data_IF_526050652380
#
_entry.id   IF_526050652380
#
_cell.length_a   1.000
_cell.length_b   1.000
_cell.length_c   1.000
_cell.angle_alpha   90.00
_cell.angle_beta   90.00
_cell.angle_gamma   90.00
#
_symmetry.space_group_name_H-M   'P 1'
#
loop_
_entity.id
_entity.type
_entity.pdbx_description
1 polymer ?
#
# COMPACT_ATOMS: atom_id res chain seq x y z
N UNK A 1 28.52 22.91 9.98
CA UNK A 1 27.60 21.60 11.27
C UNK A 1 27.68 20.51 10.63
N UNK A 2 27.78 19.09 10.17
CA UNK A 2 27.78 18.17 9.69
C UNK A 2 25.96 17.74 10.56
N UNK A 3 25.23 17.88 9.56
CA UNK A 3 23.56 17.00 10.29
C UNK A 3 24.01 15.47 10.80
N UNK A 4 24.15 14.75 12.06
CA UNK A 4 23.63 13.31 12.65
C UNK A 4 23.11 13.11 11.08
N UNK A 5 23.89 11.93 10.34
CA UNK A 5 23.14 10.67 9.63
C UNK A 5 21.93 10.27 10.41
N UNK A 6 20.59 10.72 10.48
CA UNK A 6 19.80 10.06 10.86
C UNK A 6 19.63 8.86 10.19
N UNK A 7 20.35 7.53 11.44
CA UNK A 7 19.84 6.03 10.60
C UNK A 7 18.26 5.82 9.91
N UNK A 8 18.67 5.45 8.56
CA UNK A 8 16.93 4.81 7.95
C UNK A 8 16.72 3.87 9.20
N UNK A 9 15.54 4.07 9.80
CA UNK A 9 14.80 3.56 10.64
C UNK A 9 13.72 1.92 10.10
N UNK A 10 14.80 0.54 10.29
CA UNK A 10 14.34 -0.48 9.79
C UNK A 10 13.50 -0.96 10.70
N UNK A 11 11.92 -1.80 10.22
CA UNK A 11 11.09 -2.00 10.70
C UNK A 11 11.41 -3.27 11.21
N UNK A 12 11.19 -3.79 12.70
CA UNK A 12 11.24 -5.10 13.08
C UNK A 12 10.13 -5.78 13.21
N UNK A 13 9.92 -6.79 12.16
CA UNK A 13 9.24 -7.69 11.66
C UNK A 13 9.29 -9.43 11.57
N UNK A 14 8.81 -10.38 11.93
CA UNK A 14 8.55 -11.51 12.01
C UNK A 14 9.30 -12.35 10.71
N UNK A 15 10.41 -11.63 10.25
CA UNK A 15 11.00 -12.50 9.15
C UNK A 15 12.34 -13.55 10.09
N UNK A 16 12.18 -14.36 8.85
CA UNK A 16 13.44 -15.40 8.83
C UNK A 16 15.02 -14.94 9.09
N UNK A 17 15.84 -15.21 10.46
CA UNK A 17 17.05 -14.30 10.96
C UNK A 17 17.59 -14.01 9.57
N UNK A 18 17.95 -15.11 8.76
CA UNK A 18 19.04 -14.70 7.61
C UNK A 18 18.46 -13.97 6.53
N UNK A 19 17.32 -13.53 6.76
CA UNK A 19 16.95 -12.31 5.88
C UNK A 19 16.83 -11.04 6.31
N UNK A 20 17.26 -11.22 7.32
CA UNK A 20 17.37 -9.58 8.19
C UNK A 20 18.39 -8.62 6.82
N UNK A 21 19.42 -9.20 7.10
CA UNK A 21 20.40 -7.96 6.04
C UNK A 21 19.40 -7.96 4.77
N UNK A 22 19.10 -8.64 4.09
CA UNK A 22 18.29 -8.60 2.70
C UNK A 22 17.03 -7.12 2.99
N UNK A 23 16.53 -7.93 4.14
CA UNK A 23 15.23 -6.97 4.57
C UNK A 23 15.63 -5.39 4.64
N UNK A 24 17.00 -5.52 5.56
CA UNK A 24 17.55 -4.29 5.31
C UNK A 24 17.63 -3.30 4.26
N UNK A 25 18.35 -3.97 3.41
CA UNK A 25 19.20 -3.26 2.28
C UNK A 25 18.11 -3.28 1.20
N UNK A 26 16.81 -3.92 1.03
CA UNK A 26 15.70 -3.57 0.68
C UNK A 26 15.21 -2.20 1.01
N UNK A 27 14.94 -1.87 2.21
CA UNK A 27 14.31 -1.24 3.18
C UNK A 27 15.29 0.04 2.87
N UNK A 28 16.69 0.11 2.97
CA UNK A 28 17.62 1.57 2.51
C UNK A 28 17.09 1.52 0.94
N UNK A 29 16.65 0.37 0.08
CA UNK A 29 16.81 0.73 -0.80
C UNK A 29 15.08 1.86 -1.35
N UNK A 30 14.17 1.09 -0.22
CA UNK A 30 12.79 1.78 -0.75
C UNK A 30 12.60 3.17 -0.35
N UNK A 31 13.87 3.34 1.16
CA UNK A 31 14.22 4.99 1.42
C UNK A 31 14.05 5.51 0.53
N UNK A 32 15.44 5.26 -0.07
CA UNK A 32 15.96 6.28 -1.46
C UNK A 32 14.79 6.74 -2.69
N UNK A 33 14.46 5.31 -2.68
CA UNK A 33 13.70 5.49 -4.52
C UNK A 33 11.88 6.35 -3.73
N UNK A 34 11.62 6.33 -2.33
CA UNK A 34 10.75 7.46 -2.15
C UNK A 34 10.91 8.43 -1.97
N UNK A 35 11.79 8.95 -1.95
CA UNK A 35 12.21 10.60 -1.74
C UNK A 35 12.38 11.09 -2.61
N UNK A 36 11.77 11.03 -3.62
CA UNK A 36 11.54 11.49 -5.37
C UNK A 36 9.81 11.45 -5.29
N UNK A 37 8.84 11.07 -4.28
CA UNK A 37 7.29 11.52 -4.12
C UNK A 37 6.95 12.80 -3.44
N UNK A 38 5.87 13.24 -4.11
CA UNK A 38 4.98 13.69 -2.99
C UNK A 38 4.84 12.93 -2.04
N UNK A 39 3.91 13.87 -0.53
CA UNK A 39 3.95 13.26 0.64
C UNK A 39 2.98 11.91 0.84
N UNK A 40 2.09 11.97 -0.69
CA UNK A 40 1.13 10.75 0.03
C UNK A 40 1.70 9.69 -0.77
N UNK A 41 2.61 9.25 -0.92
CA UNK A 41 3.37 8.00 -1.32
C UNK A 41 4.85 7.91 -0.51
N UNK A 42 4.85 8.66 0.62
CA UNK A 42 6.56 8.54 0.78
C UNK A 42 6.56 7.45 1.05
N UNK A 43 7.78 7.52 1.51
CA UNK A 43 8.44 6.19 2.70
C UNK A 43 7.55 6.10 4.51
N UNK A 44 6.80 6.98 5.00
CA UNK A 44 6.42 6.65 5.66
C UNK A 44 4.84 6.23 5.09
N UNK A 45 3.60 6.39 4.21
CA UNK A 45 3.55 5.30 3.70
C UNK A 45 3.78 4.07 3.79
N UNK A 46 5.01 3.33 3.14
CA UNK A 46 5.17 2.36 3.46
C UNK A 46 5.42 1.63 4.49
N UNK A 47 5.91 2.68 5.47
CA UNK A 47 6.23 2.06 6.98
C UNK A 47 4.44 1.77 7.92
N UNK A 48 3.50 2.33 7.05
CA UNK A 48 2.37 2.42 7.77
C UNK A 48 1.46 1.04 7.18
N UNK A 49 1.67 0.80 5.81
CA UNK A 49 1.71 -0.49 5.15
C UNK A 49 2.42 -1.84 5.60
N UNK A 50 3.77 -1.52 6.56
CA UNK A 50 4.59 -2.87 6.80
C UNK A 50 3.94 -3.43 8.00
N UNK A 51 2.94 -1.71 8.78
CA UNK A 51 3.01 -2.00 9.84
C UNK A 51 1.27 -2.47 10.21
N UNK A 52 0.46 -2.00 8.92
CA UNK A 52 -1.16 -2.59 8.60
C UNK A 52 -0.78 -4.61 8.97
N UNK A 53 0.72 -4.79 7.07
CA UNK A 53 1.14 -6.33 7.71
C UNK A 53 1.05 -7.07 8.86
N UNK A 54 1.93 -6.75 9.45
CA UNK A 54 2.43 -6.98 10.83
C UNK A 54 0.87 -7.37 11.48
N UNK A 55 0.27 -6.49 11.75
CA UNK A 55 -1.14 -6.28 12.53
C UNK A 55 -1.56 -7.67 11.58
N UNK A 56 -2.17 -7.86 10.52
CA UNK A 56 -2.77 -8.80 9.87
C UNK A 56 -2.40 -9.59 10.83
N UNK A 57 -1.13 -10.21 9.93
CA UNK A 57 -0.41 -11.37 9.62
C UNK A 57 -0.49 -12.04 11.49
N UNK A 58 -0.70 -11.31 12.91
CA UNK A 58 -0.65 -11.76 13.96
C UNK A 58 -2.31 -11.89 14.36
N UNK A 59 -3.13 -11.09 13.31
CA UNK A 59 -4.55 -11.85 13.83
C UNK A 59 -4.89 -13.28 13.12
N UNK A 60 -4.51 -13.15 11.73
CA UNK A 60 -4.66 -14.21 10.54
C UNK A 60 -3.88 -15.45 11.24
N UNK A 61 -2.46 -15.22 11.96
CA UNK A 61 -2.26 -16.68 12.53
C UNK A 61 -2.92 -16.68 13.80
N UNK A 62 -3.63 -16.27 14.29
CA UNK A 62 -4.66 -16.63 15.34
C UNK A 62 -5.76 -17.94 14.72
N UNK A 63 -6.70 -16.78 13.74
CA UNK A 63 -7.51 -17.50 13.56
C UNK A 63 -7.59 -18.22 12.09
N UNK A 64 -6.68 -18.56 11.64
CA UNK A 64 -5.85 -19.46 10.68
C UNK A 64 -5.62 -20.00 10.76
N UNK A 65 -4.74 -20.92 12.01
CA UNK A 65 -3.59 -21.50 12.37
C UNK A 65 -3.07 -22.70 11.45
N UNK A 66 -4.09 -22.98 10.90
CA UNK A 66 -3.63 -24.03 9.18
C UNK A 66 -3.01 -23.58 8.15
N UNK A 67 -2.88 -22.03 7.89
CA UNK A 67 -2.48 -21.12 6.70
C UNK A 67 -0.82 -21.06 7.35
N UNK A 68 -0.10 -21.58 6.41
CA UNK A 68 1.24 -20.84 6.82
C UNK A 68 1.71 -19.63 5.46
N UNK A 69 2.06 -18.78 5.88
CA UNK A 69 2.84 -17.68 5.32
C UNK A 69 4.04 -17.46 5.35
N UNK A 70 4.62 -17.24 4.06
CA UNK A 70 6.24 -16.83 4.06
C UNK A 70 6.24 -15.78 4.58
N UNK A 71 6.82 -15.09 5.95
CA UNK A 71 6.72 -13.83 6.19
C UNK A 71 7.93 -12.92 5.44
N UNK A 72 8.79 -13.80 4.72
CA UNK A 72 9.81 -13.14 4.23
C UNK A 72 8.99 -12.17 2.72
N UNK A 73 8.95 -13.47 2.21
CA UNK A 73 8.19 -12.57 0.40
C UNK A 73 6.86 -11.43 1.47
N UNK A 74 6.66 -11.80 2.02
CA UNK A 74 5.50 -11.06 2.85
C UNK A 74 5.92 -9.40 3.12
N UNK A 75 6.61 -9.21 3.85
CA UNK A 75 7.30 -8.21 4.56
C UNK A 75 8.07 -7.56 2.96
N UNK A 76 8.52 -8.39 2.37
CA UNK A 76 9.48 -7.40 1.07
C UNK A 76 8.58 -7.17 0.06
N UNK A 77 7.50 -7.75 -0.12
CA UNK A 77 6.20 -7.47 -1.31
C UNK A 77 5.63 -6.37 -0.69
N UNK A 78 5.21 -5.78 0.32
CA UNK A 78 4.62 -4.81 1.74
C UNK A 78 6.17 -3.42 1.31
N UNK A 79 7.14 -4.21 1.57
CA UNK A 79 8.13 -2.74 1.79
C UNK A 79 8.08 -2.33 -0.17
N UNK A 80 8.04 -3.23 -0.82
CA UNK A 80 8.50 -2.93 -2.41
C UNK A 80 6.84 -2.85 -3.25
N UNK A 81 5.78 -2.56 -2.71
CA UNK A 81 4.59 -2.69 -3.58
C UNK A 81 4.28 -1.58 -4.69
N UNK A 82 4.91 -0.48 -3.74
CA UNK A 82 4.48 0.47 -4.78
C UNK A 82 6.28 1.31 -6.00
N UNK A 83 7.04 0.26 -5.42
CA UNK A 83 8.61 0.42 -6.40
C UNK A 83 7.86 -0.25 -8.01
N UNK A 84 8.05 0.98 -8.91
CA UNK A 84 8.03 0.22 -10.21
C UNK A 84 5.92 0.66 -10.49
N UNK A 85 5.66 1.26 -9.69
CA UNK A 85 4.03 2.37 -9.96
C UNK A 85 4.11 2.56 -10.85
N UNK A 86 3.27 2.03 -12.75
CA UNK A 86 3.72 2.94 -13.73
C UNK A 86 2.42 4.33 -13.72
N UNK A 87 2.19 4.94 -12.28
CA UNK A 87 1.45 5.80 -12.38
C UNK A 87 2.83 7.10 -12.06
N UNK A 88 3.78 6.54 -11.93
CA UNK A 88 5.21 6.97 -11.38
C UNK A 88 6.19 6.69 -12.12
N UNK A 89 6.41 5.78 -13.63
CA UNK A 89 7.68 5.34 -14.17
C UNK A 89 7.87 6.50 -14.79
N UNK A 90 8.90 6.19 -15.10
CA UNK A 90 9.44 7.28 -16.34
C UNK A 90 9.64 6.49 -18.12
N UNK A 91 9.66 6.94 -19.36
CA UNK A 91 9.46 6.43 -20.13
C UNK A 91 10.33 5.67 -20.77
N UNK A 92 10.59 4.12 -20.79
CA UNK A 92 11.21 3.30 -20.79
C UNK A 92 12.30 2.59 -20.00
N UNK A 93 11.57 3.08 -18.62
CA UNK A 93 11.53 2.05 -16.93
C UNK A 93 11.08 0.92 -17.65
N UNK A 94 11.65 -0.23 -16.98
CA UNK A 94 11.28 -1.77 -17.12
C UNK A 94 10.40 -1.69 -16.03
N UNK A 95 9.46 -1.52 -15.43
CA UNK A 95 8.36 -1.52 -14.47
C UNK A 95 8.60 -2.46 -14.64
N UNK A 96 8.14 -3.74 -15.30
CA UNK A 96 7.39 -4.95 -15.00
C UNK A 96 8.41 -6.14 -14.77
N UNK A 97 9.80 -5.25 -14.47
CA UNK A 97 10.74 -6.39 -13.83
C UNK A 97 11.68 -5.86 -12.55
N UNK A 98 11.14 -4.41 -12.30
CA UNK A 98 12.11 -3.68 -11.51
C UNK A 98 11.89 -4.43 -10.09
N UNK A 99 11.01 -5.07 -9.11
CA UNK A 99 10.76 -5.55 -8.17
C UNK A 99 12.18 -6.44 -8.13
N UNK A 100 11.84 -7.55 -8.92
CA UNK A 100 12.86 -8.62 -9.50
C UNK A 100 14.43 -8.31 -9.76
N UNK A 101 14.40 -7.48 -10.26
CA UNK A 101 15.56 -7.14 -10.78
C UNK A 101 16.42 -6.30 -9.37
N UNK A 102 15.70 -6.17 -8.89
CA UNK A 102 15.72 -4.71 -7.41
C UNK A 102 16.61 -5.93 -6.56
N UNK A 103 15.80 -7.37 -6.11
CA UNK A 103 15.80 -8.08 -4.91
C UNK A 103 16.98 -8.96 -5.83
N UNK A 104 17.53 -9.29 -6.62
CA UNK A 104 18.52 -9.86 -7.17
C UNK A 104 19.75 -9.15 -7.03
N UNK A 105 19.49 -8.07 -7.33
CA UNK A 105 20.77 -7.04 -6.93
C UNK A 105 21.32 -6.85 -5.57
N UNK A 106 20.44 -7.26 -4.70
CA UNK A 106 20.64 -7.58 -3.34
C UNK A 106 20.87 -8.85 -2.83
N UNK A 107 21.40 -10.25 -3.68
CA UNK A 107 21.27 -11.43 -3.18
C UNK A 107 20.35 -11.97 -2.96
N UNK A 108 18.84 -11.75 -3.32
CA UNK A 108 17.81 -12.45 -3.25
C UNK A 108 18.16 -13.82 -3.94
N UNK A 109 17.40 -15.24 -3.90
CA UNK A 109 17.11 -16.26 -4.75
C UNK A 109 16.38 -15.70 -5.85
N UNK A 110 16.77 -16.88 -6.89
CA UNK A 110 15.36 -16.05 -8.07
C UNK A 110 13.73 -16.40 -7.98
N UNK A 111 13.77 -17.29 -6.86
CA UNK A 111 12.59 -17.61 -6.68
C UNK A 111 11.76 -17.03 -5.62
N UNK A 112 12.77 -16.22 -5.15
CA UNK A 112 12.07 -15.14 -3.75
C UNK A 112 12.10 -13.70 -4.47
N UNK A 113 12.56 -13.66 -5.35
CA UNK A 113 12.22 -12.56 -6.11
C UNK A 113 11.15 -13.15 -7.27
N UNK A 114 11.17 -14.04 -7.51
CA UNK A 114 9.82 -14.22 -8.46
C UNK A 114 8.63 -14.31 -7.88
N UNK A 115 8.73 -14.54 -6.56
CA UNK A 115 7.46 -14.49 -5.89
C UNK A 115 7.34 -13.34 -5.45
N UNK A 116 8.11 -12.60 -5.08
CA UNK A 116 8.10 -10.93 -4.12
C UNK A 116 7.60 -10.34 -5.44
N UNK A 117 7.77 -10.17 -6.74
CA UNK A 117 7.77 -9.08 -8.05
C UNK A 117 6.09 -10.20 -8.52
N UNK A 118 5.21 -11.47 -8.29
CA UNK A 118 4.31 -11.81 -8.68
C UNK A 118 3.30 -10.92 -7.23
N UNK A 119 3.45 -11.00 -5.92
CA UNK A 119 2.65 -10.65 -4.81
C UNK A 119 2.49 -9.05 -5.34
N UNK A 120 3.71 -8.10 -6.02
CA UNK A 120 3.92 -6.60 -5.99
C UNK A 120 2.79 -6.70 -6.98
N UNK A 121 2.75 -7.20 -8.28
CA UNK A 121 2.21 -7.08 -9.24
C UNK A 121 0.65 -6.91 -9.50
N UNK A 122 0.17 -8.05 -8.03
CA UNK A 122 -1.19 -8.12 -8.07
C UNK A 122 -1.70 -7.49 -6.96
N UNK A 123 -0.96 -6.27 -5.86
CA UNK A 123 -1.30 -5.31 -5.00
C UNK A 123 -2.52 -4.28 -5.71
N UNK A 124 -2.46 -3.96 -6.52
CA UNK A 124 -3.18 -2.62 -6.72
C UNK A 124 -4.34 -2.69 -7.12
N UNK A 125 -5.31 -1.65 -6.31
CA UNK A 125 -6.86 -1.92 -7.01
C UNK A 125 -7.12 -1.92 -8.50
N UNK A 126 -6.42 -0.97 -9.12
CA UNK A 126 -6.44 -0.93 -10.51
C UNK A 126 -6.00 -2.53 -11.47
N UNK A 127 -5.48 -3.34 -11.10
CA UNK A 127 -5.08 -4.53 -11.48
C UNK A 127 -6.26 -5.67 -10.97
N UNK A 128 -6.58 -5.44 -9.65
CA UNK A 128 -7.64 -6.56 -9.03
C UNK A 128 -9.13 -6.44 -10.05
N UNK A 129 -9.40 -5.30 -10.62
CA UNK A 129 -10.76 -4.60 -10.74
C UNK A 129 -10.51 -5.31 -12.75
N UNK A 130 -9.36 -5.08 -12.66
CA UNK A 130 -9.37 -5.16 -14.46
C UNK A 130 -8.98 -7.15 -14.24
N UNK A 131 -8.35 -7.73 -13.79
CA UNK A 131 -8.05 -8.66 -13.59
C UNK A 131 -8.42 -10.14 -12.16
N UNK A 132 -9.67 -9.93 -12.16
CA UNK A 132 -9.90 -10.56 -11.04
C UNK A 132 -9.87 -12.18 -10.73
N UNK A 133 -9.96 -12.94 -12.33
CA UNK A 133 -9.77 -14.26 -12.01
C UNK A 133 -8.12 -14.51 -11.69
N UNK A 134 -7.13 -13.77 -12.46
CA UNK A 134 -5.71 -14.02 -12.03
C UNK A 134 -5.70 -13.58 -10.78
N UNK A 135 -5.95 -12.34 -10.13
CA UNK A 135 -5.78 -12.37 -8.33
C UNK A 135 -6.38 -13.18 -7.74
N UNK A 136 -7.27 -13.79 -8.29
CA UNK A 136 -7.77 -15.36 -7.47
C UNK A 136 -6.76 -16.29 -7.56
N UNK A 137 -6.24 -16.76 -8.45
CA UNK A 137 -5.32 -17.47 -8.84
C UNK A 137 -4.26 -17.33 -8.00
N UNK A 138 -3.92 -16.23 -7.95
CA UNK A 138 -2.57 -16.02 -7.39
C UNK A 138 -2.75 -15.72 -5.89
N UNK A 139 -3.88 -15.29 -5.33
CA UNK A 139 -4.17 -15.66 -3.73
C UNK A 139 -3.91 -17.39 -3.32
N UNK A 140 -4.32 -18.28 -4.21
CA UNK A 140 -4.68 -19.62 -3.93
C UNK A 140 -3.08 -19.94 -4.01
N UNK A 141 -2.35 -19.74 -4.59
CA UNK A 141 -0.56 -19.76 -4.57
C UNK A 141 -0.23 -19.53 -3.87
N UNK A 142 -0.49 -17.81 -3.38
CA UNK A 142 0.48 -17.00 -2.41
C UNK A 142 -0.69 -16.12 -1.75
N UNK A 143 -0.77 -16.71 -0.30
CA UNK A 143 -1.98 -16.27 0.48
C UNK A 143 -1.21 -14.94 1.24
N UNK A 144 -0.25 -14.48 0.75
CA UNK A 144 0.48 -13.11 1.38
C UNK A 144 0.12 -11.96 0.74
N UNK A 145 -0.31 -12.26 -0.61
CA UNK A 145 -1.59 -11.17 -1.47
C UNK A 145 -2.16 -10.37 -0.43
N UNK A 146 -3.20 -11.56 -0.08
CA UNK A 146 -4.50 -11.39 0.88
C UNK A 146 -3.75 -10.06 1.87
N UNK A 147 -3.02 -10.27 2.50
CA UNK A 147 -2.42 -9.25 3.38
C UNK A 147 -2.06 -8.00 3.31
N UNK A 148 -0.99 -8.32 1.74
CA UNK A 148 -0.23 -6.94 1.19
C UNK A 148 -1.42 -5.74 0.17
N UNK A 149 -2.57 -6.72 0.26
CA UNK A 149 -3.49 -6.02 -0.25
C UNK A 149 -4.57 -5.27 0.53
N UNK A 150 -4.54 -5.95 1.60
CA UNK A 150 -5.37 -5.35 2.87
C UNK A 150 -4.86 -3.98 3.56
N UNK A 151 -3.46 -4.37 3.63
CA UNK A 151 -2.29 -3.25 4.10
C UNK A 151 -2.36 -2.18 4.00
N UNK A 152 -2.05 -2.58 2.03
CA UNK A 152 -2.26 -1.04 1.38
C UNK A 152 -3.83 -0.29 1.30
N UNK A 153 -4.53 -1.34 1.12
CA UNK A 153 -6.13 -0.20 1.47
C UNK A 153 -6.77 -0.03 2.29
N UNK A 154 -6.09 -0.19 3.72
CA UNK A 154 -6.12 0.27 4.95
C UNK A 154 -5.85 1.32 4.76
N UNK A 155 -4.23 1.93 4.40
CA UNK A 155 -3.66 3.23 4.27
C UNK A 155 -4.63 3.89 3.39
N UNK A 156 -5.08 3.92 2.70
CA UNK A 156 -5.83 4.63 1.47
C UNK A 156 -7.31 4.68 2.33
N UNK A 157 -7.71 4.42 3.26
CA UNK A 157 -9.40 4.71 4.29
C UNK A 157 -9.22 5.52 5.14
N UNK A 158 -9.85 6.18 6.36
CA UNK A 158 -9.84 6.65 7.21
C UNK A 158 -9.29 7.42 7.31
N UNK A 159 -8.80 8.52 8.37
CA UNK A 159 -8.20 10.21 8.64
C UNK A 159 -6.99 10.05 7.88
N UNK A 160 -5.95 8.67 7.80
CA UNK A 160 -4.76 8.62 7.23
C UNK A 160 -5.23 9.20 5.46
N UNK A 161 -6.09 8.24 5.16
CA UNK A 161 -6.47 8.28 3.53
C UNK A 161 -7.15 9.30 3.50
N UNK A 162 -7.60 10.28 4.07
CA UNK A 162 -8.78 11.54 3.71
C UNK A 162 -7.39 11.79 3.58
N UNK A 163 -6.29 12.37 4.29
CA UNK A 163 -5.37 13.36 3.85
C UNK A 163 -3.77 13.30 2.52
N UNK A 164 -4.40 11.30 2.73
CA UNK A 164 -3.62 11.61 1.35
C UNK A 164 -3.87 11.92 -0.10
N UNK A 165 -5.46 11.78 0.00
CA UNK A 165 -6.48 11.22 -1.38
C UNK A 165 -6.06 12.93 -1.36
N UNK A 166 -6.79 14.38 -0.44
CA UNK A 166 -6.06 15.59 -0.95
C UNK A 166 -4.81 16.03 -0.94
N UNK A 167 -3.86 15.16 -0.78
CA UNK A 167 -2.59 15.80 -1.17
C UNK A 167 -2.10 15.32 -2.44
N UNK A 168 -2.55 13.90 -2.58
CA UNK A 168 -2.27 13.72 -4.00
C UNK A 168 -2.87 14.55 -5.03
N UNK A 169 -4.76 14.79 -4.61
CA UNK A 169 -5.36 15.64 -5.43
C UNK A 169 -4.24 16.38 -6.02
N UNK A 170 -4.39 17.83 -4.98
CA UNK A 170 -3.70 18.90 -5.17
C UNK A 170 -2.11 18.80 -5.80
N UNK A 171 -1.38 17.59 -5.77
CA UNK A 171 -0.22 17.25 -6.17
C UNK A 171 -0.46 16.91 -7.55
N UNK A 172 -1.48 16.45 -7.89
CA UNK A 172 -1.40 16.03 -9.56
C UNK A 172 -1.94 16.31 -10.46
N UNK A 173 -3.10 17.62 -9.84
CA UNK A 173 -4.59 18.05 -10.37
C UNK A 173 -4.41 19.62 -9.92
N UNK A 174 -3.56 20.05 -9.80
CA UNK A 174 -3.37 21.25 -9.46
C UNK A 174 -4.75 22.50 -9.37
N UNK A 175 -4.77 22.58 -10.82
CA UNK A 175 -5.98 23.16 -11.49
C UNK A 175 -7.50 22.57 -11.08
N UNK A 176 -7.97 21.61 -10.61
CA UNK A 176 -9.35 21.51 -9.93
C UNK A 176 -9.57 21.37 -8.52
N UNK A 177 -10.57 21.65 -8.32
CA UNK A 177 -10.90 22.01 -6.79
C UNK A 177 -10.86 20.89 -6.39
N UNK A 178 -10.81 20.86 -4.62
CA UNK A 178 -10.87 20.22 -3.62
C UNK A 178 -11.69 18.80 -3.58
N UNK A 179 -12.88 19.14 -4.20
CA UNK A 179 -14.15 18.38 -4.62
C UNK A 179 -14.18 17.06 -5.30
N UNK A 180 -12.77 17.15 -6.24
CA UNK A 180 -12.67 15.76 -6.42
C UNK A 180 -12.00 14.90 -5.58
N UNK A 181 -11.53 15.20 -4.69
CA UNK A 181 -11.31 14.30 -3.81
C UNK A 181 -12.22 13.33 -3.16
N UNK A 182 -13.37 14.01 -3.09
CA UNK A 182 -15.14 13.54 -2.59
C UNK A 182 -14.89 12.87 -3.53
N UNK A 183 -15.18 13.30 -4.84
CA UNK A 183 -15.47 12.13 -6.17
C UNK A 183 -15.08 11.00 -6.14
N UNK A 184 -13.43 10.92 -5.39
CA UNK A 184 -13.10 10.11 -5.60
C UNK A 184 -13.05 9.32 -4.21
N UNK A 185 -13.19 9.37 -3.42
CA UNK A 185 -13.92 8.75 -2.26
C UNK A 185 -15.29 7.94 -2.31
N UNK A 186 -16.11 8.67 -3.20
CA UNK A 186 -17.18 7.80 -3.58
C UNK A 186 -17.30 6.42 -4.66
N UNK A 187 -16.23 7.24 -5.39
CA UNK A 187 -16.17 6.30 -6.68
C UNK A 187 -15.11 5.43 -6.52
N UNK A 188 -14.27 5.46 -5.38
CA UNK A 188 -13.35 4.23 -4.92
C UNK A 188 -12.99 4.31 -3.71
N UNK A 189 -12.35 4.72 -2.72
CA UNK A 189 -12.25 4.61 -1.14
C UNK A 189 -13.52 3.30 -0.42
N UNK A 190 -14.82 4.06 -0.54
CA UNK A 190 -15.72 3.53 0.31
C UNK A 190 -15.87 2.00 -0.22
N UNK A 191 -15.69 1.81 -1.48
CA UNK A 191 -15.65 0.18 -1.74
C UNK A 191 -14.51 -0.88 -1.20
N UNK A 192 -13.43 0.12 -0.79
CA UNK A 192 -12.31 -0.84 -0.56
C UNK A 192 -12.51 -1.92 1.07
N UNK A 193 -13.13 -1.30 1.97
CA UNK A 193 -13.93 -1.96 3.33
C UNK A 193 -14.61 -3.76 2.33
N UNK A 194 -15.79 -3.51 1.01
CA UNK A 194 -16.34 -4.68 0.64
C UNK A 194 -15.50 -5.84 -0.10
N UNK A 195 -13.90 -5.12 -0.19
CA UNK A 195 -12.81 -5.83 -1.22
C UNK A 195 -11.55 -6.01 -0.23
N UNK A 196 -12.03 -5.90 1.07
CA UNK A 196 -10.91 -6.48 2.09
C UNK A 196 -11.01 -8.29 1.91
N UNK A 197 -9.30 -8.84 2.07
CA UNK A 197 -9.84 -10.04 1.95
C UNK A 197 -9.30 -10.98 3.28
N UNK A 198 -9.23 -10.69 4.41
CA UNK A 198 -8.63 -11.26 5.47
C UNK A 198 -9.86 -10.48 6.70
N UNK A 199 -9.88 -10.96 7.51
CA UNK A 199 -11.07 -11.05 8.37
C UNK A 199 -10.33 -9.87 9.45
N UNK A 200 -9.06 -9.76 9.85
CA UNK A 200 -8.04 -8.67 10.40
C UNK A 200 -8.45 -7.49 9.99
N UNK A 201 -8.12 -7.43 8.09
CA UNK A 201 -8.45 -6.46 6.91
C UNK A 201 -9.90 -5.73 7.26
N UNK A 202 -10.87 -6.54 7.26
CA UNK A 202 -12.32 -6.35 7.05
C UNK A 202 -12.67 -5.34 8.46
N UNK A 203 -12.07 -6.18 9.75
CA UNK A 203 -12.51 -5.42 11.33
C UNK A 203 -11.63 -4.13 11.34
N UNK A 204 -11.26 -4.05 10.74
CA UNK A 204 -9.66 -2.50 10.86
C UNK A 204 -10.49 -1.59 9.61
N UNK A 205 -11.14 -2.54 8.49
CA UNK A 205 -11.57 -1.28 7.37
C UNK A 205 -12.76 -0.44 7.61
N UNK A 206 -13.56 -1.30 8.85
CA UNK A 206 -15.35 -0.85 9.17
C UNK A 206 -15.10 0.09 9.62
N UNK A 207 -14.16 0.73 10.78
CA UNK A 207 -13.80 1.90 11.40
C UNK A 207 -13.45 3.11 10.25
N UNK A 208 -12.48 2.71 9.68
CA UNK A 208 -11.76 3.68 8.73
C UNK A 208 -12.85 4.02 7.97
N UNK A 209 -13.58 3.20 7.01
CA UNK A 209 -14.99 3.75 5.99
C UNK A 209 -15.76 4.26 7.10
N UNK A 210 -16.54 3.83 7.98
CA UNK A 210 -16.87 4.61 8.64
C UNK A 210 -16.53 6.72 8.76
N UNK A 211 -15.58 6.70 9.28
CA UNK A 211 -14.53 8.15 9.22
C UNK A 211 -14.89 8.88 7.62
N UNK A 212 -14.33 8.12 6.79
CA UNK A 212 -14.74 8.49 5.20
C UNK A 212 -15.52 8.92 5.25
N UNK A 213 -17.21 8.16 5.58
CA UNK A 213 -18.80 8.30 5.53
C UNK A 213 -19.18 9.62 6.16
N UNK A 214 -18.45 9.99 7.67
CA UNK A 214 -18.92 11.00 8.21
C UNK A 214 -17.94 12.33 7.60
N UNK A 215 -16.97 12.23 6.93
CA UNK A 215 -15.75 13.14 6.81
C UNK A 215 -16.79 13.43 5.56
N UNK A 216 -17.45 12.41 3.98
CA UNK A 216 -17.91 13.28 3.62
C UNK A 216 -19.51 13.85 3.68
N UNK A 217 -19.99 13.02 4.37
CA UNK A 217 -21.30 13.73 5.44
C UNK A 217 -20.87 15.81 5.99
N UNK A 218 -19.76 15.66 6.40
CA UNK A 218 -19.32 17.51 7.10
C UNK A 218 -19.25 17.91 5.71
N UNK A 219 -18.36 17.46 4.95
CA UNK A 219 -18.05 18.12 3.46
C UNK A 219 -19.04 19.00 2.89
N UNK A 220 -20.30 17.90 2.62
CA UNK A 220 -21.11 18.04 1.61
C UNK A 220 -22.28 19.54 2.20
N UNK A 221 -22.13 19.19 3.58
CA UNK A 221 -22.96 20.17 4.56
C UNK A 221 -22.26 21.61 4.46
N UNK A 222 -21.17 21.46 4.81
CA UNK A 222 -19.97 23.04 4.75
C UNK A 222 -20.23 23.37 3.35
N UNK A 223 -19.50 22.56 2.68
CA UNK A 223 -19.59 23.07 0.78
C UNK A 223 -20.25 23.82 0.14
N UNK A 224 -21.99 23.43 0.52
CA UNK A 224 -22.89 23.76 0.30
C UNK A 224 -23.35 25.67 0.69
N UNK A 225 -23.03 26.46 -0.58
CA UNK A 225 -23.39 27.29 -0.42
C UNK A 225 -24.39 27.97 -0.23
N UNK A 226 -24.17 29.06 1.30
CA UNK A 226 -25.60 29.57 2.00
C UNK A 226 -26.21 30.59 0.72
N UNK A 227 -25.69 30.38 -0.64
CA UNK A 227 -26.50 31.74 -1.50
C UNK A 227 -26.22 31.16 -3.17
N UNK A 228 -27.06 31.23 -4.00
CA UNK A 228 -27.06 30.91 -5.38
C UNK A 228 -25.90 31.81 -6.26
N UNK A 229 -25.21 31.24 -6.90
CA UNK A 229 -23.77 32.04 -7.85
C UNK A 229 -25.27 32.35 -8.83
N UNK A 230 -24.78 33.45 -9.55
CA UNK A 230 -25.74 34.19 -10.96
C UNK A 230 -25.03 33.37 -12.36
#
# INVERSE_FOLDING_TARGET
MTTPSSQIPVPKVPINPDKIDLFTAINAYVHRYMSQYDNSHDYLHILRVVSNTNIILREESKTNPSTSYDTTSLFLAALLHDVGDHKYATPGEDVESQVRNVLLSHGASSDLAAKVQTIVKHVSYSNEVRNQQSVVHVLEQYPELAIVQDADRLDAIGAVGIGRCFSFGAAKFPDQGMGRAIDHFEEKLIKLEGMMKTQAGKRMAKRRTEVLAEFMLEWKLEADLSFELN
#
